data_IF_032484157821
#
_entry.id   IF_032484157821
#
_cell.length_a   1.000
_cell.length_b   1.000
_cell.length_c   1.000
_cell.angle_alpha   90.00
_cell.angle_beta   90.00
_cell.angle_gamma   90.00
#
_symmetry.space_group_name_H-M   'P 1'
#
loop_
_entity.id
_entity.type
_entity.pdbx_description
1 polymer ?
#
# COMPACT_ATOMS: atom_id res chain seq x y z
N UNK A 1 -22.33 -40.56 -57.69
CA UNK A 1 -23.46 -39.56 -58.57
C UNK A 1 -23.30 -38.03 -57.75
N UNK A 2 -23.16 -37.10 -59.01
CA UNK A 2 -23.66 -35.44 -58.32
C UNK A 2 -22.99 -34.86 -57.17
N UNK A 3 -22.15 -33.54 -56.97
CA UNK A 3 -21.97 -32.63 -58.33
C UNK A 3 -20.92 -31.89 -57.98
N UNK A 4 -20.08 -31.78 -59.43
CA UNK A 4 -19.21 -30.87 -59.66
C UNK A 4 -19.70 -29.09 -58.97
N UNK A 5 -18.88 -28.24 -58.19
CA UNK A 5 -18.49 -27.22 -59.39
C UNK A 5 -19.62 -26.36 -58.99
N UNK A 6 -20.46 -25.83 -58.45
CA UNK A 6 -20.88 -24.35 -58.86
C UNK A 6 -19.82 -23.40 -58.61
N UNK A 7 -18.90 -22.73 -59.62
CA UNK A 7 -17.93 -22.05 -60.42
C UNK A 7 -18.72 -20.83 -60.12
N UNK A 8 -17.62 -19.64 -59.36
CA UNK A 8 -17.70 -18.44 -60.06
C UNK A 8 -18.84 -17.05 -59.74
N UNK A 9 -19.75 -17.52 -58.77
CA UNK A 9 -20.55 -16.41 -58.63
C UNK A 9 -20.31 -16.29 -56.78
N UNK A 10 -20.45 -17.58 -56.53
CA UNK A 10 -20.49 -17.71 -54.86
C UNK A 10 -19.34 -17.59 -54.23
N UNK A 11 -17.98 -17.66 -54.99
CA UNK A 11 -16.32 -17.55 -54.81
C UNK A 11 -16.34 -15.98 -54.55
N UNK A 12 -16.77 -14.90 -55.25
CA UNK A 12 -16.71 -13.77 -54.95
C UNK A 12 -17.14 -13.27 -53.85
N UNK A 13 -18.61 -13.64 -53.56
CA UNK A 13 -19.13 -13.86 -52.36
C UNK A 13 -18.35 -14.19 -50.75
N UNK A 14 -18.34 -15.77 -51.03
CA UNK A 14 -17.17 -16.21 -50.37
C UNK A 14 -15.72 -15.41 -49.17
N UNK A 15 -15.07 -15.00 -50.58
CA UNK A 15 -14.42 -14.12 -50.20
C UNK A 15 -14.19 -12.82 -49.80
N UNK A 16 -15.67 -12.41 -50.14
CA UNK A 16 -15.83 -10.77 -49.37
C UNK A 16 -16.72 -11.19 -47.68
N UNK A 17 -17.45 -12.44 -47.75
CA UNK A 17 -17.82 -12.53 -46.83
C UNK A 17 -16.34 -12.70 -45.29
N UNK A 18 -15.60 -13.68 -45.92
CA UNK A 18 -14.50 -14.16 -45.03
C UNK A 18 -13.65 -12.62 -44.83
N UNK A 19 -13.26 -11.40 -46.14
CA UNK A 19 -12.98 -9.87 -45.88
C UNK A 19 -13.36 -10.05 -44.74
N UNK A 20 -14.86 -10.13 -45.00
CA UNK A 20 -15.56 -8.83 -43.40
C UNK A 20 -15.21 -9.62 -42.30
N UNK A 21 -15.41 -10.96 -42.40
CA UNK A 21 -15.40 -11.77 -41.31
C UNK A 21 -13.86 -11.07 -40.36
N UNK A 22 -12.44 -11.38 -41.53
CA UNK A 22 -11.39 -10.70 -40.85
C UNK A 22 -11.04 -9.71 -40.58
N UNK A 23 -12.26 -8.35 -41.36
CA UNK A 23 -11.97 -7.05 -40.49
C UNK A 23 -12.59 -7.22 -39.43
N UNK A 24 -14.01 -7.53 -39.18
CA UNK A 24 -14.32 -7.48 -37.88
C UNK A 24 -13.46 -7.95 -37.05
N UNK A 25 -12.84 -8.98 -36.96
CA UNK A 25 -11.96 -9.48 -36.13
C UNK A 25 -10.73 -8.90 -35.80
N UNK A 26 -9.86 -8.33 -37.03
CA UNK A 26 -9.16 -7.40 -36.90
C UNK A 26 -9.68 -6.22 -36.07
N UNK A 27 -10.84 -5.63 -36.23
CA UNK A 27 -11.28 -4.09 -35.76
C UNK A 27 -11.09 -4.67 -34.02
N UNK A 28 -11.98 -5.58 -33.99
CA UNK A 28 -12.13 -6.14 -32.03
C UNK A 28 -10.89 -6.45 -31.41
N UNK A 29 -9.90 -7.02 -32.06
CA UNK A 29 -8.69 -7.21 -31.47
C UNK A 29 -7.69 -5.55 -31.57
N UNK A 30 -7.95 -4.90 -32.34
CA UNK A 30 -7.25 -3.65 -32.57
C UNK A 30 -7.83 -2.30 -31.57
N UNK A 31 -9.24 -2.50 -31.01
CA UNK A 31 -9.86 -1.74 -30.19
C UNK A 31 -9.08 -1.71 -29.18
N UNK A 32 -9.06 -3.02 -28.51
CA UNK A 32 -8.28 -2.59 -27.05
C UNK A 32 -6.69 -1.95 -26.56
N UNK A 33 -6.44 -2.19 -28.01
CA UNK A 33 -4.37 -1.20 -27.50
C UNK A 33 -4.94 0.49 -28.21
N UNK A 34 -6.01 0.69 -29.22
CA UNK A 34 -5.98 1.88 -29.52
C UNK A 34 -6.78 2.63 -28.22
N UNK A 35 -7.29 1.80 -27.56
CA UNK A 35 -8.25 2.40 -26.07
C UNK A 35 -7.17 2.20 -25.26
N UNK A 36 -6.62 1.67 -25.01
CA UNK A 36 -5.19 1.89 -24.32
C UNK A 36 -4.34 3.37 -24.57
N UNK A 37 -3.59 3.38 -25.59
CA UNK A 37 -3.43 3.97 -26.02
C UNK A 37 -3.27 5.61 -26.23
N UNK A 38 -4.83 5.78 -26.33
CA UNK A 38 -5.58 6.55 -26.42
C UNK A 38 -6.10 7.16 -24.92
N UNK A 39 -6.34 6.27 -23.77
CA UNK A 39 -6.65 6.24 -22.21
C UNK A 39 -4.97 6.71 -22.02
N UNK A 40 -4.24 6.13 -21.90
CA UNK A 40 -2.41 6.72 -21.84
C UNK A 40 -2.58 7.90 -22.11
N UNK A 41 -2.53 8.25 -23.57
CA UNK A 41 -2.49 10.21 -24.03
C UNK A 41 -3.04 10.85 -23.11
N UNK A 42 -4.27 10.36 -22.97
CA UNK A 42 -5.19 11.54 -22.83
C UNK A 42 -6.00 11.44 -20.72
N UNK A 43 -5.31 10.52 -20.23
CA UNK A 43 -5.91 10.24 -18.76
C UNK A 43 -7.21 9.65 -18.61
N UNK A 44 -8.26 9.08 -19.97
CA UNK A 44 -9.09 9.17 -19.50
C UNK A 44 -9.92 7.86 -19.04
N UNK A 45 -11.12 8.22 -18.13
CA UNK A 45 -11.04 6.96 -17.03
C UNK A 45 -10.51 6.95 -15.79
N UNK A 46 -9.43 8.05 -15.84
CA UNK A 46 -8.25 8.18 -14.15
C UNK A 46 -7.59 6.86 -14.86
N UNK A 47 -7.21 7.11 -15.79
CA UNK A 47 -5.99 5.82 -16.42
C UNK A 47 -4.87 6.73 -16.10
N UNK A 48 -3.71 5.84 -15.38
CA UNK A 48 -2.83 6.65 -14.73
C UNK A 48 -1.39 7.14 -15.65
N UNK A 49 -0.60 7.57 -15.77
CA UNK A 49 0.27 8.02 -16.30
C UNK A 49 1.63 7.03 -15.28
N UNK A 50 2.31 5.89 -16.18
CA UNK A 50 2.88 4.68 -15.61
C UNK A 50 4.32 5.88 -14.94
N UNK A 51 4.31 6.36 -13.84
CA UNK A 51 5.54 7.53 -13.30
C UNK A 51 6.55 6.55 -12.87
N UNK A 52 7.52 6.17 -13.34
CA UNK A 52 8.72 5.26 -12.73
C UNK A 52 9.39 5.62 -11.35
N UNK A 53 8.88 6.53 -10.67
CA UNK A 53 9.38 6.80 -9.81
C UNK A 53 7.91 7.72 -8.96
N UNK A 54 7.98 7.50 -7.76
CA UNK A 54 7.45 8.41 -7.25
C UNK A 54 7.26 10.17 -7.30
N UNK A 55 6.23 10.69 -7.16
CA UNK A 55 6.17 11.98 -7.70
C UNK A 55 7.11 13.20 -7.71
N UNK A 56 7.58 12.89 -6.51
CA UNK A 56 8.65 13.94 -6.19
C UNK A 56 7.57 14.62 -4.75
N UNK A 57 7.86 15.05 -3.66
CA UNK A 57 7.24 15.26 -2.57
C UNK A 57 6.25 16.16 -3.43
N UNK A 58 4.81 16.11 -3.13
CA UNK A 58 3.83 16.84 -3.01
C UNK A 58 3.80 18.26 -2.26
N UNK A 59 3.22 19.23 -3.15
CA UNK A 59 3.26 20.82 -2.11
C UNK A 59 2.76 20.60 -0.97
N UNK A 60 2.98 20.88 0.28
CA UNK A 60 2.28 20.96 1.65
C UNK A 60 3.16 19.95 2.06
N UNK A 61 2.91 20.10 3.82
CA UNK A 61 3.67 18.76 4.72
C UNK A 61 2.19 18.63 5.23
N UNK A 62 2.44 17.41 5.83
CA UNK A 62 1.46 16.77 6.95
C UNK A 62 2.42 16.05 8.18
N UNK A 63 1.50 16.28 8.96
CA UNK A 63 2.42 16.23 10.70
C UNK A 63 2.46 15.25 10.53
N UNK A 64 3.00 14.02 11.45
CA UNK A 64 2.95 12.59 11.88
C UNK A 64 3.53 12.75 13.20
N UNK A 65 2.29 12.31 14.49
CA UNK A 65 3.18 12.19 15.52
C UNK A 65 2.71 10.92 16.39
N UNK A 66 3.82 10.28 17.10
CA UNK A 66 3.81 8.67 16.83
C UNK A 66 3.97 9.20 18.78
N UNK A 67 2.49 7.86 18.45
CA UNK A 67 2.30 7.53 20.04
C UNK A 67 3.11 5.98 20.27
N UNK A 68 2.82 5.95 21.54
CA UNK A 68 3.73 4.25 22.43
C UNK A 68 3.03 4.53 23.73
N UNK A 69 2.69 3.06 23.35
CA UNK A 69 1.68 2.68 24.35
C UNK A 69 2.32 1.13 24.64
N UNK A 70 2.32 0.66 26.05
CA UNK A 70 2.74 -0.46 26.69
C UNK A 70 1.40 -1.48 27.44
N UNK A 71 1.40 -2.32 27.28
CA UNK A 71 0.36 -2.56 28.31
C UNK A 71 0.71 -3.12 29.51
N UNK A 72 0.34 -3.15 30.71
CA UNK A 72 1.01 -3.07 31.64
C UNK A 72 1.47 -4.67 32.16
N UNK A 73 0.62 -5.68 31.44
CA UNK A 73 1.48 -6.88 31.83
C UNK A 73 2.53 -7.46 30.84
N UNK A 74 3.03 -6.44 30.44
CA UNK A 74 4.49 -6.73 29.59
C UNK A 74 5.69 -5.78 30.32
N UNK A 75 6.53 -5.76 30.58
CA UNK A 75 7.94 -4.84 31.79
C UNK A 75 8.87 -4.14 30.34
N UNK A 76 8.41 -3.84 29.30
CA UNK A 76 9.16 -3.12 28.54
C UNK A 76 9.25 -1.35 28.93
N UNK A 77 9.91 -0.72 28.73
CA UNK A 77 9.58 0.40 27.92
C UNK A 77 9.74 0.45 26.42
N UNK A 78 8.67 1.56 25.85
CA UNK A 78 8.55 1.84 24.97
C UNK A 78 8.28 2.86 24.66
N UNK A 79 9.12 3.68 23.42
CA UNK A 79 8.90 5.12 23.04
C UNK A 79 9.38 5.40 21.82
N UNK A 80 8.82 6.65 21.17
CA UNK A 80 9.43 6.66 19.99
C UNK A 80 10.79 7.88 20.05
N UNK A 81 11.53 7.68 18.89
CA UNK A 81 12.59 8.63 19.17
C UNK A 81 12.26 10.33 18.78
N UNK A 82 11.37 10.13 18.02
CA UNK A 82 10.54 11.50 17.97
C UNK A 82 9.20 11.54 18.09
N UNK A 83 8.84 12.22 18.69
CA UNK A 83 6.94 12.31 18.85
C UNK A 83 6.44 13.13 17.82
N UNK A 84 6.94 14.11 16.87
CA UNK A 84 6.44 14.64 15.89
C UNK A 84 7.23 14.79 14.80
N UNK A 85 6.90 14.37 13.51
CA UNK A 85 7.73 14.85 12.04
C UNK A 85 6.63 15.52 11.37
N UNK A 86 7.59 16.69 10.49
CA UNK A 86 6.52 16.78 9.39
C UNK A 86 7.26 16.03 8.01
N UNK A 87 6.36 15.71 7.32
CA UNK A 87 6.39 14.73 6.11
C UNK A 87 6.27 15.41 4.49
N UNK A 88 6.54 15.02 3.82
CA UNK A 88 5.88 15.29 2.45
C UNK A 88 4.95 14.20 2.13
N UNK A 89 3.93 14.29 1.75
CA UNK A 89 3.35 13.38 0.87
C UNK A 89 3.39 12.74 -0.45
N UNK A 90 3.55 11.70 -0.45
CA UNK A 90 4.84 10.89 -1.31
C UNK A 90 5.94 10.18 -1.25
N UNK A 91 6.43 10.84 -0.28
CA UNK A 91 8.12 10.92 0.59
C UNK A 91 7.60 9.45 1.60
N UNK A 92 8.90 8.57 1.19
CA UNK A 92 9.39 7.16 2.22
C UNK A 92 9.61 7.97 3.57
N UNK A 93 9.31 7.78 4.22
CA UNK A 93 9.86 8.76 5.89
C UNK A 93 10.29 7.32 6.72
N UNK A 94 11.39 7.10 7.30
CA UNK A 94 11.99 5.70 8.51
C UNK A 94 12.46 7.03 9.65
N UNK A 95 11.47 6.31 10.67
CA UNK A 95 11.62 6.93 12.11
C UNK A 95 11.74 5.32 12.91
N UNK A 96 12.50 5.42 14.35
CA UNK A 96 12.79 5.00 15.03
C UNK A 96 11.86 4.96 15.75
N UNK A 97 11.44 3.62 16.67
CA UNK A 97 11.14 3.69 18.44
C UNK A 97 12.26 2.94 18.88
N UNK A 98 12.29 3.09 20.23
CA UNK A 98 13.21 2.56 21.29
C UNK A 98 12.74 1.45 21.97
N UNK A 99 12.80 0.43 22.20
CA UNK A 99 12.00 -0.71 23.42
C UNK A 99 13.28 -1.78 23.89
N UNK A 100 12.63 -1.09 24.54
CA UNK A 100 13.63 -2.40 26.18
C UNK A 100 13.15 -2.81 27.61
N UNK A 101 13.38 -4.19 27.17
CA UNK A 101 13.30 -5.09 28.72
C UNK A 101 13.83 -4.73 30.00
N UNK A 102 12.64 -4.36 30.82
CA UNK A 102 13.22 -3.89 31.90
C UNK A 102 13.21 -5.33 32.91
N UNK A 103 13.39 -6.39 32.83
CA UNK A 103 13.14 -7.39 33.56
C UNK A 103 14.53 -8.02 33.51
N UNK A 104 14.41 -9.17 34.44
CA UNK A 104 15.61 -10.14 34.63
C UNK A 104 15.71 -11.04 33.68
N UNK A 105 14.25 -11.62 32.55
CA UNK A 105 13.57 -12.52 32.01
C UNK A 105 13.64 -12.55 30.63
N UNK A 106 13.84 -12.91 28.99
CA UNK A 106 13.37 -12.60 28.32
C UNK A 106 11.96 -12.48 27.92
N UNK A 107 11.15 -11.53 27.77
CA UNK A 107 9.73 -11.41 27.25
C UNK A 107 9.78 -11.43 25.75
N UNK A 108 8.32 -11.89 25.53
CA UNK A 108 7.67 -12.06 24.05
C UNK A 108 7.10 -10.81 24.11
N UNK A 109 6.80 -9.97 23.01
CA UNK A 109 5.72 -9.38 22.87
C UNK A 109 4.95 -8.83 21.11
N UNK A 110 4.07 -8.39 21.09
CA UNK A 110 3.67 -8.44 20.14
C UNK A 110 2.71 -6.92 20.11
N UNK A 111 2.91 -6.24 18.92
CA UNK A 111 2.76 -4.78 18.60
C UNK A 111 1.86 -4.61 17.74
N UNK A 112 0.32 -3.94 18.06
CA UNK A 112 -0.80 -3.44 17.54
C UNK A 112 -0.90 -2.09 17.48
N UNK A 113 -0.92 -1.26 16.06
CA UNK A 113 -0.99 -0.29 15.57
C UNK A 113 -2.48 0.18 15.23
N UNK A 114 -2.14 1.35 15.19
CA UNK A 114 -3.43 2.22 14.87
C UNK A 114 -3.48 3.82 14.14
N UNK A 115 -4.18 4.36 12.91
CA UNK A 115 -3.81 5.46 12.78
C UNK A 115 -4.97 6.52 12.70
N UNK A 116 -4.50 8.18 13.55
CA UNK A 116 -6.14 8.43 13.73
C UNK A 116 -5.43 10.22 13.05
N UNK A 117 -6.84 10.43 12.14
CA UNK A 117 -8.01 10.07 11.98
C UNK A 117 -8.80 8.98 11.11
N UNK A 118 -9.43 8.29 11.40
CA UNK A 118 -9.96 7.03 10.43
C UNK A 118 -9.96 7.56 9.23
N UNK A 119 -10.40 8.43 8.62
CA UNK A 119 -10.58 8.77 7.44
C UNK A 119 -8.95 8.70 6.81
N UNK A 120 -7.94 9.32 7.67
CA UNK A 120 -6.67 8.89 7.06
C UNK A 120 -5.87 7.97 6.90
N UNK A 121 -6.57 7.28 7.34
CA UNK A 121 -5.86 5.31 7.56
C UNK A 121 -5.90 4.74 5.65
N UNK A 122 -6.70 4.86 5.10
CA UNK A 122 -6.69 4.85 4.02
C UNK A 122 -5.60 5.35 3.10
N UNK A 123 -4.87 6.58 3.40
CA UNK A 123 -3.79 6.86 2.55
C UNK A 123 -2.81 6.90 3.57
N UNK A 124 -2.82 6.44 4.84
CA UNK A 124 -1.47 5.95 5.55
C UNK A 124 -0.97 4.14 4.75
N UNK A 125 0.05 4.42 3.81
CA UNK A 125 0.52 3.00 3.53
C UNK A 125 1.95 2.85 4.60
N UNK A 126 1.59 1.82 5.42
CA UNK A 126 3.07 1.32 5.77
C UNK A 126 3.87 -0.17 4.78
N UNK A 127 5.19 0.32 5.10
CA UNK A 127 6.02 -0.47 3.53
C UNK A 127 6.99 -1.54 4.37
N UNK A 128 7.19 -1.28 5.83
CA UNK A 128 8.05 -2.63 6.11
C UNK A 128 7.05 -2.51 8.17
N UNK A 129 6.46 -3.55 8.30
CA UNK A 129 6.27 -3.50 10.24
C UNK A 129 6.90 -4.68 10.45
N UNK A 130 8.04 -4.65 11.55
CA UNK A 130 8.41 -5.50 12.32
C UNK A 130 7.60 -6.04 12.96
N UNK A 131 6.01 -5.15 13.14
CA UNK A 131 5.29 -4.83 14.28
C UNK A 131 3.99 -6.33 14.07
N UNK A 132 4.00 -7.42 13.12
CA UNK A 132 3.23 -8.13 12.73
C UNK A 132 3.91 -9.54 13.57
N UNK A 133 5.64 -9.54 13.79
CA UNK A 133 6.01 -10.64 14.14
C UNK A 133 6.18 -10.57 15.63
N UNK A 134 6.00 -11.39 16.67
CA UNK A 134 6.62 -11.52 18.03
C UNK A 134 7.90 -10.85 17.96
N UNK A 135 8.26 -9.84 18.80
CA UNK A 135 9.56 -9.42 19.47
C UNK A 135 9.71 -10.30 20.65
N UNK A 136 11.06 -11.13 20.73
CA UNK A 136 11.91 -11.52 21.87
C UNK A 136 12.71 -10.35 22.47
N UNK A 137 12.76 -9.88 23.27
CA UNK A 137 14.14 -9.19 24.18
C UNK A 137 14.49 -9.67 25.42
N UNK A 138 15.76 -9.95 25.58
CA UNK A 138 16.22 -10.32 26.33
C UNK A 138 16.08 -9.83 27.35
N UNK A 139 16.45 -10.15 28.67
CA UNK A 139 17.19 -9.32 29.82
C UNK A 139 17.46 -7.82 29.84
N UNK A 140 17.25 -6.84 30.29
CA UNK A 140 17.87 -5.61 29.65
C UNK A 140 18.42 -5.56 28.77
N UNK A 141 17.64 -6.00 27.95
CA UNK A 141 18.17 -6.14 25.87
C UNK A 141 17.22 -4.44 25.85
N UNK A 142 17.62 -3.76 24.69
CA UNK A 142 17.33 -2.41 24.15
C UNK A 142 17.72 -2.83 22.83
N UNK A 143 17.05 -2.45 22.07
CA UNK A 143 16.89 -2.37 20.39
C UNK A 143 16.14 -1.23 20.20
N UNK A 144 16.43 -0.53 18.70
CA UNK A 144 15.62 0.32 17.82
C UNK A 144 15.10 -0.61 16.74
N UNK A 145 14.21 -0.19 16.69
CA UNK A 145 12.90 -0.41 15.81
C UNK A 145 12.88 0.15 14.86
N UNK A 146 13.03 -0.03 13.08
CA UNK A 146 12.66 1.43 12.28
C UNK A 146 11.07 1.06 12.01
N UNK A 147 10.61 2.08 11.49
CA UNK A 147 9.50 1.68 10.90
C UNK A 147 9.40 2.61 9.73
N UNK A 148 9.35 2.29 8.58
CA UNK A 148 9.08 2.84 7.19
C UNK A 148 7.74 3.19 6.76
N UNK A 149 7.58 4.28 6.55
CA UNK A 149 5.73 4.46 5.84
C UNK A 149 5.76 5.39 4.86
N UNK A 150 4.59 5.65 4.19
CA UNK A 150 4.37 7.07 3.66
C UNK A 150 3.11 7.40 3.34
N UNK A 151 2.84 8.87 3.08
CA UNK A 151 1.58 9.18 3.34
C UNK A 151 1.00 9.47 1.48
N UNK A 152 0.00 8.67 1.28
CA UNK A 152 -0.65 8.82 -0.23
C UNK A 152 -0.47 10.38 -0.27
N UNK A 153 -0.44 11.15 -1.57
CA UNK A 153 -0.43 12.13 -2.39
C UNK A 153 -1.61 12.78 -1.74
N UNK A 154 -3.22 11.42 -2.57
CA UNK A 154 -4.07 11.47 -2.28
C UNK A 154 -4.57 12.08 -1.37
N UNK A 155 -4.09 11.92 -0.37
CA UNK A 155 -5.04 12.89 1.31
C UNK A 155 -5.35 14.41 1.10
N UNK A 156 -4.09 14.99 0.23
CA UNK A 156 -4.55 16.24 0.09
C UNK A 156 -5.48 16.46 -1.08
N UNK A 157 -6.07 15.76 -1.95
CA UNK A 157 -7.09 15.69 -3.22
C UNK A 157 -8.79 15.34 -2.71
N UNK A 158 -8.19 14.98 -1.36
CA UNK A 158 -9.74 14.07 -1.18
C UNK A 158 -10.56 15.18 0.19
N UNK A 159 -11.91 15.67 -0.73
CA UNK A 159 -12.45 16.36 0.18
C UNK A 159 -12.79 16.71 1.76
N UNK A 160 -12.36 15.20 1.91
CA UNK A 160 -12.55 14.49 4.08
C UNK A 160 -11.68 15.03 4.29
N UNK A 161 -9.92 15.04 3.62
CA UNK A 161 -8.87 14.42 4.18
C UNK A 161 -7.78 15.79 3.90
N UNK A 162 -8.17 16.35 2.76
CA UNK A 162 -7.24 17.51 2.73
C UNK A 162 -7.02 18.58 3.63
N UNK A 163 -7.73 18.91 4.73
CA UNK A 163 -7.89 19.88 5.83
C UNK A 163 -7.29 19.43 6.82
N UNK A 164 -6.81 17.89 6.80
CA UNK A 164 -6.22 17.17 7.80
C UNK A 164 -4.47 17.45 8.09
N UNK A 165 -4.33 18.45 8.87
CA UNK A 165 -2.29 18.73 9.00
C UNK A 165 -1.96 17.70 10.19
N UNK A 166 -2.58 17.19 11.14
CA UNK A 166 -1.92 15.78 11.98
C UNK A 166 -2.63 14.64 11.86
N UNK A 167 -1.72 13.30 11.25
CA UNK A 167 -1.94 12.28 11.78
C UNK A 167 -1.46 11.73 13.17
N UNK A 168 -1.78 10.45 13.63
CA UNK A 168 -1.41 10.42 14.97
C UNK A 168 -1.19 8.75 14.34
N UNK A 169 -0.28 8.11 14.94
CA UNK A 169 0.63 6.65 14.50
C UNK A 169 0.75 6.25 15.91
N UNK A 170 -0.21 5.66 16.23
CA UNK A 170 -0.20 4.87 17.78
C UNK A 170 0.07 3.59 17.94
N UNK A 171 1.36 2.97 18.32
CA UNK A 171 1.27 1.73 18.51
C UNK A 171 1.08 1.28 20.32
N UNK A 172 0.58 -0.17 20.34
CA UNK A 172 1.04 -0.87 22.18
C UNK A 172 0.84 -1.60 21.61
N UNK A 173 2.18 -2.33 22.84
CA UNK A 173 2.75 -3.54 22.83
C UNK A 173 2.03 -4.48 23.96
N UNK A 174 1.52 -5.76 22.98
CA UNK A 174 1.13 -6.75 24.76
C UNK A 174 2.03 -7.93 24.72
N UNK A 175 1.99 -8.38 25.72
CA UNK A 175 2.33 -9.13 25.87
C UNK A 175 2.15 -10.85 25.38
N UNK A 176 3.04 -11.01 24.69
CA UNK A 176 2.43 -12.87 24.29
C UNK A 176 2.53 -14.07 25.27
N UNK A 177 1.54 -13.98 25.61
CA UNK A 177 1.24 -15.41 26.17
C UNK A 177 2.48 -16.82 25.66
N UNK A 178 3.94 -17.05 26.02
CA UNK A 178 4.06 -17.98 25.93
C UNK A 178 3.87 -19.45 27.31
N UNK A 179 2.75 -19.71 26.72
CA UNK A 179 2.49 -21.51 27.52
C UNK A 179 3.34 -22.22 28.14
N UNK A 180 5.02 -21.35 28.83
CA UNK A 180 5.90 -22.33 28.60
C UNK A 180 6.87 -22.01 30.16
N UNK A 181 5.70 -21.21 30.97
CA UNK A 181 6.24 -21.58 32.26
C UNK A 181 5.30 -22.13 33.87
N UNK A 182 4.60 -22.32 32.88
CA UNK A 182 3.30 -22.99 34.06
C UNK A 182 3.22 -24.26 33.61
N UNK A 183 4.38 -25.66 33.28
CA UNK A 183 4.09 -26.77 34.15
C UNK A 183 5.63 -27.45 34.16
#
# INVERSE_FOLDING_TARGET
MSSAVAQNRNGKTLAILLLIIAGMVALVAVTPTLYRAFCEATGFNGTTQRADKAPGAAAGQVGVRFDANIHPGLPWRFEPEQTTVRIKPGAQTKIFYRAQNLSARPWTGQAVYNVSPDTVGKYFKKIQCFCFSEQTLKAGETVDMPVVFFVDPAIKKDPDTKDIDEITLSYTFYPVETDTAAR
#
